data_IF_027500911559
#
_entry.id   IF_027500911559
#
_cell.length_a   1.000
_cell.length_b   1.000
_cell.length_c   1.000
_cell.angle_alpha   90.00
_cell.angle_beta   90.00
_cell.angle_gamma   90.00
#
_symmetry.space_group_name_H-M   'P 1'
#
loop_
_entity.id
_entity.type
_entity.pdbx_description
1 polymer ?
#
# COMPACT_ATOMS: atom_id res chain seq x y z
N UNK A 1 -31.47 14.90 4.73
CA UNK A 1 -30.80 15.60 5.40
C UNK A 1 -30.48 16.72 5.44
N UNK A 2 -29.44 17.43 4.28
CA UNK A 2 -28.46 18.42 3.51
C UNK A 2 -29.51 19.52 3.53
N UNK A 3 -30.54 19.61 2.75
CA UNK A 3 -31.40 20.83 2.55
C UNK A 3 -32.13 20.98 3.85
N UNK A 4 -32.04 20.28 4.97
CA UNK A 4 -32.79 20.73 6.38
C UNK A 4 -32.03 21.69 7.22
N UNK A 5 -30.12 21.07 7.05
CA UNK A 5 -29.10 21.29 7.53
C UNK A 5 -28.65 22.22 6.96
N UNK A 6 -28.30 22.33 6.18
CA UNK A 6 -27.79 23.67 4.91
C UNK A 6 -26.57 24.34 5.24
N UNK A 7 -25.33 23.17 6.06
CA UNK A 7 -24.10 23.20 6.26
C UNK A 7 -23.39 21.73 5.96
N UNK A 8 -22.40 21.99 5.40
CA UNK A 8 -21.34 20.80 5.56
C UNK A 8 -21.29 19.82 6.64
N UNK A 9 -21.69 18.03 6.38
CA UNK A 9 -21.15 17.51 7.43
C UNK A 9 -20.37 15.80 7.25
N UNK A 10 -19.34 16.09 8.08
CA UNK A 10 -18.58 15.02 7.86
C UNK A 10 -19.72 13.97 8.22
N UNK A 11 -19.53 12.84 6.67
CA UNK A 11 -19.80 11.62 6.54
C UNK A 11 -18.43 10.80 6.30
N UNK A 12 -18.31 10.13 7.42
CA UNK A 12 -17.44 8.63 7.53
C UNK A 12 -17.95 7.44 7.83
N UNK A 13 -16.97 6.66 7.34
CA UNK A 13 -17.43 4.92 7.55
C UNK A 13 -17.83 5.19 9.04
N UNK A 14 -19.09 4.67 9.74
CA UNK A 14 -19.20 3.64 10.89
C UNK A 14 -18.76 2.62 11.08
N UNK A 15 -17.53 2.62 11.54
CA UNK A 15 -17.33 1.55 11.85
C UNK A 15 -15.84 1.42 13.11
N UNK A 16 -15.56 0.55 14.08
CA UNK A 16 -14.60 0.18 14.59
C UNK A 16 -13.35 0.10 13.87
N UNK A 17 -12.22 0.61 14.27
CA UNK A 17 -10.78 0.28 13.92
C UNK A 17 -10.19 -1.15 14.13
N UNK A 18 -9.83 -1.52 13.18
CA UNK A 18 -9.54 -2.84 13.28
C UNK A 18 -10.98 -4.26 13.05
N UNK A 19 -11.84 -3.53 12.57
CA UNK A 19 -13.07 -4.02 12.31
C UNK A 19 -14.14 -3.98 11.21
N UNK A 20 -14.27 -5.20 9.95
CA UNK A 20 -15.35 -4.36 9.02
C UNK A 20 -16.40 -3.77 9.32
N UNK A 21 -17.27 -2.73 8.41
CA UNK A 21 -18.23 -1.89 8.30
C UNK A 21 -19.25 -2.57 9.06
N UNK A 22 -19.98 -2.00 10.01
CA UNK A 22 -21.55 -2.57 10.02
C UNK A 22 -22.21 -2.53 8.87
N UNK A 23 -23.11 -3.97 8.60
CA UNK A 23 -24.27 -4.03 7.57
C UNK A 23 -25.46 -4.12 8.28
N UNK A 24 -25.49 -4.56 9.45
CA UNK A 24 -27.04 -4.49 9.91
C UNK A 24 -26.89 -3.56 11.43
N UNK A 25 -28.13 -3.43 11.40
CA UNK A 25 -28.87 -2.46 12.31
C UNK A 25 -27.90 -2.69 14.27
N UNK A 26 -28.50 -4.01 13.94
CA UNK A 26 -27.85 -5.17 15.40
C UNK A 26 -26.28 -4.72 15.22
N UNK A 27 -25.44 -4.64 14.22
CA UNK A 27 -24.06 -4.48 14.46
C UNK A 27 -23.67 -2.79 14.52
N UNK A 28 -24.23 -2.34 13.74
CA UNK A 28 -24.49 -0.86 14.08
C UNK A 28 -24.43 -0.58 15.39
N UNK A 29 -25.47 -0.75 16.23
CA UNK A 29 -25.83 -0.35 17.61
C UNK A 29 -24.89 -0.67 18.34
N UNK A 30 -23.98 -2.21 18.21
CA UNK A 30 -23.05 -2.85 18.88
C UNK A 30 -21.24 -2.39 18.98
N UNK A 31 -21.48 -1.98 17.79
CA UNK A 31 -20.08 -1.37 17.33
C UNK A 31 -19.93 0.22 17.61
N UNK A 32 -21.53 0.78 17.34
CA UNK A 32 -21.26 2.37 18.00
C UNK A 32 -21.76 3.16 18.75
N UNK A 33 -22.21 2.58 19.99
CA UNK A 33 -22.64 2.80 20.70
C UNK A 33 -22.50 3.67 21.77
N UNK A 34 -20.43 3.28 21.74
CA UNK A 34 -19.97 4.12 23.01
C UNK A 34 -19.40 5.99 21.44
N UNK A 35 -19.66 5.58 20.70
CA UNK A 35 -19.52 6.70 19.61
C UNK A 35 -20.34 7.75 18.83
N UNK A 36 -21.73 7.54 19.04
CA UNK A 36 -22.87 8.17 18.31
C UNK A 36 -23.58 8.13 19.38
N UNK A 37 -23.91 9.89 19.42
CA UNK A 37 -25.05 10.17 19.80
C UNK A 37 -26.56 9.24 20.01
N UNK A 38 -26.75 9.22 18.45
CA UNK A 38 -28.21 8.65 17.80
C UNK A 38 -28.13 8.00 16.75
N UNK A 39 -28.86 7.21 16.44
CA UNK A 39 -28.60 6.00 14.93
C UNK A 39 -30.17 6.78 14.22
N UNK A 40 -30.02 6.77 12.77
CA UNK A 40 -30.62 6.88 12.54
C UNK A 40 -30.78 5.49 11.32
N UNK A 41 -31.93 4.68 11.43
CA UNK A 41 -31.66 3.31 11.09
C UNK A 41 -32.79 3.08 10.03
N UNK A 42 -32.44 2.32 9.47
CA UNK A 42 -34.37 1.57 8.28
C UNK A 42 -34.21 -0.06 8.31
N UNK A 43 -35.30 -0.71 7.76
CA UNK A 43 -36.11 -1.65 7.92
C UNK A 43 -35.94 -2.12 6.62
N UNK A 44 -34.73 -1.72 5.94
CA UNK A 44 -34.24 -2.11 4.33
C UNK A 44 -33.09 -2.85 4.44
N UNK A 45 -32.70 -4.21 4.62
CA UNK A 45 -31.77 -4.65 5.09
C UNK A 45 -29.98 -4.40 3.87
N UNK A 46 -28.87 -4.17 4.17
CA UNK A 46 -27.62 -4.20 3.31
C UNK A 46 -27.47 -5.63 3.56
N UNK A 47 -27.12 -6.16 2.06
CA UNK A 47 -26.28 -7.57 1.95
C UNK A 47 -25.68 -7.47 1.72
N UNK A 48 -24.48 -6.22 1.08
CA UNK A 48 -23.23 -6.24 0.66
C UNK A 48 -22.87 -5.14 1.36
N UNK A 49 -21.29 -5.40 1.72
CA UNK A 49 -20.61 -4.32 2.10
C UNK A 49 -20.11 -3.42 0.91
N UNK A 50 -20.02 -2.31 0.79
CA UNK A 50 -19.92 -1.38 -0.33
C UNK A 50 -19.81 0.37 -0.10
N UNK A 51 -18.33 0.41 0.19
CA UNK A 51 -17.68 1.68 0.61
C UNK A 51 -17.86 2.67 -0.22
N UNK A 52 -17.79 3.85 -0.13
CA UNK A 52 -17.81 4.61 -0.75
C UNK A 52 -16.58 5.10 -1.65
N UNK A 53 -16.68 5.13 -2.85
CA UNK A 53 -15.09 5.31 -4.04
C UNK A 53 -14.97 6.89 -3.48
N UNK A 54 -13.89 6.49 -3.44
CA UNK A 54 -12.97 7.77 -3.82
C UNK A 54 -11.77 8.29 -5.18
N UNK A 55 -12.31 9.41 -5.47
CA UNK A 55 -11.43 9.71 -6.53
C UNK A 55 -11.25 10.99 -6.51
N UNK A 56 -9.60 11.53 -7.33
CA UNK A 56 -9.03 12.70 -6.92
C UNK A 56 -10.04 13.58 -8.15
N UNK A 57 -10.22 14.78 -7.91
CA UNK A 57 -10.66 15.92 -9.28
C UNK A 57 -10.01 15.60 -10.51
N UNK A 58 -8.55 14.99 -10.44
CA UNK A 58 -7.97 14.78 -12.08
C UNK A 58 -8.67 13.17 -12.38
N UNK A 59 -9.62 13.06 -11.42
CA UNK A 59 -9.81 11.61 -12.39
C UNK A 59 -9.53 9.95 -11.75
N UNK A 60 -8.24 10.39 -10.92
CA UNK A 60 -7.58 9.37 -10.48
C UNK A 60 -7.99 8.80 -9.17
N UNK A 61 -8.32 7.47 -9.77
CA UNK A 61 -8.69 6.32 -8.79
C UNK A 61 -8.27 5.98 -7.45
N UNK A 62 -8.69 5.86 -6.42
CA UNK A 62 -8.21 5.96 -5.27
C UNK A 62 -8.67 4.70 -4.40
N UNK A 63 -10.07 4.45 -4.45
CA UNK A 63 -10.32 3.51 -4.08
C UNK A 63 -11.87 3.19 -4.91
N UNK A 64 -11.83 1.86 -5.81
CA UNK A 64 -13.42 1.73 -6.60
C UNK A 64 -14.01 0.70 -5.73
N UNK A 65 -14.97 1.28 -4.99
CA UNK A 65 -16.37 0.75 -4.51
C UNK A 65 -17.83 0.85 -4.88
N UNK A 66 -18.47 1.63 -4.31
CA UNK A 66 -20.09 1.96 -4.68
C UNK A 66 -19.97 2.79 -5.96
N UNK A 67 -20.62 2.88 -6.78
CA UNK A 67 -20.68 3.17 -8.14
C UNK A 67 -20.26 2.69 -9.70
N UNK A 68 -19.01 1.76 -8.79
CA UNK A 68 -18.75 1.16 -10.38
C UNK A 68 -18.46 -0.67 -10.08
N UNK A 69 -18.73 -1.14 -8.78
CA UNK A 69 -18.68 -2.41 -8.77
C UNK A 69 -20.43 -2.87 -8.96
N UNK A 70 -21.03 -3.65 -9.81
CA UNK A 70 -19.89 -4.56 -10.17
C UNK A 70 -19.35 -4.66 -11.79
N UNK A 71 -19.87 -3.55 -12.61
CA UNK A 71 -18.89 -3.36 -13.99
C UNK A 71 -17.54 -3.99 -14.62
N UNK A 72 -18.05 -5.29 -15.17
CA UNK A 72 -16.41 -5.70 -15.64
C UNK A 72 -15.95 -4.80 -16.58
N UNK A 73 -14.39 -5.40 -16.74
CA UNK A 73 -13.89 -4.31 -17.41
C UNK A 73 -13.09 -5.04 -18.94
N UNK A 74 -12.82 -4.68 -19.96
CA UNK A 74 -12.51 -5.65 -21.14
C UNK A 74 -10.78 -5.70 -20.88
N UNK A 75 -9.98 -6.83 -20.81
CA UNK A 75 -9.06 -6.93 -20.94
C UNK A 75 -8.45 -6.76 -22.56
N UNK A 76 -6.89 -6.70 -22.01
CA UNK A 76 -6.10 -5.59 -23.00
C UNK A 76 -6.00 -6.51 -24.67
N UNK A 77 -6.02 -6.46 -25.80
CA UNK A 77 -5.85 -7.08 -26.83
C UNK A 77 -4.91 -8.29 -27.19
N UNK A 78 -4.99 -9.67 -27.05
CA UNK A 78 -5.08 -10.82 -27.63
C UNK A 78 -5.37 -11.69 -26.47
N UNK A 79 -5.92 -10.99 -25.21
CA UNK A 79 -6.44 -11.91 -24.18
C UNK A 79 -7.76 -12.19 -24.74
N UNK A 80 -7.82 -13.78 -25.07
CA UNK A 80 -9.60 -14.23 -24.96
C UNK A 80 -9.00 -15.88 -24.61
N UNK A 81 -10.77 -16.12 -24.47
CA UNK A 81 -10.64 -17.78 -24.45
C UNK A 81 -10.13 -17.84 -23.13
N UNK A 82 -9.59 -16.80 -21.60
CA UNK A 82 -9.18 -16.92 -20.70
C UNK A 82 -9.97 -18.01 -19.70
N UNK A 83 -9.42 -19.02 -18.68
CA UNK A 83 -9.99 -19.85 -18.43
C UNK A 83 -10.54 -18.93 -16.95
N UNK A 84 -11.57 -19.94 -16.22
CA UNK A 84 -12.39 -18.40 -15.12
C UNK A 84 -11.05 -18.96 -13.96
N UNK A 85 -10.44 -17.50 -13.45
CA UNK A 85 -9.14 -17.14 -12.93
C UNK A 85 -9.62 -16.61 -11.67
N UNK A 86 -9.36 -16.71 -10.43
CA UNK A 86 -10.10 -15.71 -9.04
C UNK A 86 -8.52 -15.86 -8.46
N UNK A 87 -8.25 -14.27 -8.51
CA UNK A 87 -7.27 -13.47 -8.53
C UNK A 87 -8.18 -13.05 -6.39
N UNK A 88 -6.89 -13.38 -5.48
CA UNK A 88 -7.33 -13.51 -4.70
C UNK A 88 -6.72 -11.43 -4.41
N UNK A 89 -5.73 -10.44 -4.83
CA UNK A 89 -5.60 -9.82 -4.27
C UNK A 89 -4.27 -9.85 -3.37
N UNK A 90 -3.83 -9.12 -3.01
CA UNK A 90 -3.07 -8.49 -1.47
C UNK A 90 -3.78 -8.56 0.01
N UNK A 91 -3.56 -8.46 0.79
CA UNK A 91 -3.85 -8.32 2.24
C UNK A 91 -4.25 -7.25 2.77
N UNK A 92 -3.49 -6.38 2.32
CA UNK A 92 -4.32 -4.67 2.68
C UNK A 92 -4.40 -4.10 1.17
N UNK A 93 -6.13 -3.19 1.81
CA UNK A 93 -6.68 -2.71 0.86
C UNK A 93 -7.06 -3.42 -0.36
N UNK A 94 -7.44 -4.94 0.01
CA UNK A 94 -7.60 -6.06 -0.24
C UNK A 94 -9.18 -5.47 -1.74
N UNK A 95 -8.95 -5.96 -3.03
CA UNK A 95 -10.03 -6.77 -3.98
C UNK A 95 -9.40 -8.06 -4.70
N UNK A 96 -10.49 -8.64 -4.90
CA UNK A 96 -10.94 -10.30 -5.68
C UNK A 96 -10.85 -9.78 -7.10
N UNK A 97 -10.26 -10.01 -7.80
CA UNK A 97 -10.40 -10.35 -9.43
C UNK A 97 -11.14 -11.74 -9.60
N UNK A 98 -12.27 -11.91 -10.88
CA UNK A 98 -12.87 -12.63 -11.11
C UNK A 98 -12.49 -12.45 -13.14
N UNK A 99 -11.98 -13.24 -13.51
CA UNK A 99 -10.87 -13.34 -14.88
C UNK A 99 -11.69 -14.56 -15.95
N UNK A 100 -12.71 -13.92 -16.59
CA UNK A 100 -12.75 -15.24 -17.37
C UNK A 100 -13.33 -14.67 -19.22
N UNK A 101 -13.22 -15.28 -19.99
CA UNK A 101 -12.88 -14.92 -21.50
C UNK A 101 -11.95 -13.88 -22.18
N UNK A 102 -12.73 -12.80 -22.24
CA UNK A 102 -11.87 -11.19 -22.33
C UNK A 102 -12.20 -10.11 -21.25
N UNK A 103 -12.91 -10.58 -20.06
CA UNK A 103 -13.51 -9.69 -19.39
C UNK A 103 -12.88 -10.15 -18.13
N UNK A 104 -12.82 -8.92 -17.21
CA UNK A 104 -11.98 -9.14 -15.70
C UNK A 104 -13.31 -8.15 -14.98
N UNK A 105 -13.70 -9.15 -13.56
CA UNK A 105 -14.84 -8.07 -12.77
C UNK A 105 -13.65 -8.03 -11.76
N UNK A 106 -13.29 -6.60 -11.33
CA UNK A 106 -13.11 -6.41 -9.74
C UNK A 106 -13.74 -6.27 -8.47
N UNK A 107 -13.78 -7.05 -7.23
CA UNK A 107 -14.41 -6.69 -6.09
C UNK A 107 -14.43 -4.77 -5.71
N UNK A 108 -15.30 -4.83 -4.45
CA UNK A 108 -15.26 -3.72 -3.71
C UNK A 108 -14.08 -4.01 -3.18
N UNK A 109 -13.89 -2.75 -2.68
CA UNK A 109 -13.15 -2.61 -1.25
C UNK A 109 -13.17 -3.68 -0.12
N UNK A 110 -12.30 -3.78 0.51
CA UNK A 110 -12.44 -5.24 1.54
C UNK A 110 -11.46 -4.58 2.63
N UNK A 111 -10.91 -3.86 2.53
CA UNK A 111 -9.82 -3.12 3.60
C UNK A 111 -8.77 -4.20 3.80
N UNK A 112 -8.51 -4.60 5.18
CA UNK A 112 -7.00 -5.59 5.53
C UNK A 112 -7.70 -6.69 6.37
N UNK A 113 -7.02 -7.68 5.65
CA UNK A 113 -7.55 -8.84 5.80
C UNK A 113 -6.87 -9.64 6.80
N UNK A 114 -6.16 -9.03 7.72
CA UNK A 114 -6.49 -9.77 8.99
C UNK A 114 -7.29 -9.02 10.15
N UNK A 115 -7.87 -7.90 9.38
CA UNK A 115 -9.50 -7.79 10.19
C UNK A 115 -10.46 -8.19 11.38
N UNK A 116 -10.77 -8.20 12.14
CA UNK A 116 -11.36 -9.52 12.97
C UNK A 116 -13.08 -9.74 12.06
N UNK A 117 -13.29 -11.01 11.92
CA UNK A 117 -14.69 -10.64 10.91
C UNK A 117 -14.87 -10.56 9.41
N UNK A 118 -13.45 -10.06 8.47
CA UNK A 118 -13.30 -9.73 7.52
C UNK A 118 -13.70 -10.66 6.80
N UNK A 119 -13.52 -11.87 6.95
CA UNK A 119 -14.08 -12.93 5.84
C UNK A 119 -15.04 -13.47 5.61
N UNK A 120 -16.07 -13.11 6.45
CA UNK A 120 -17.66 -13.02 6.15
C UNK A 120 -18.38 -12.38 5.31
N UNK A 121 -17.63 -10.78 5.06
CA UNK A 121 -17.92 -9.46 4.27
C UNK A 121 -17.60 -10.47 2.81
N UNK A 122 -15.89 -10.82 3.14
CA UNK A 122 -15.61 -11.13 1.88
C UNK A 122 -15.98 -12.27 1.17
N UNK A 123 -16.14 -13.29 1.30
CA UNK A 123 -17.20 -14.32 1.13
C UNK A 123 -18.26 -14.22 0.48
N UNK A 124 -19.24 -13.49 1.17
CA UNK A 124 -20.24 -12.63 0.54
C UNK A 124 -20.10 -12.21 -0.82
N UNK A 125 -19.09 -10.90 -1.08
CA UNK A 125 -19.24 -10.67 -1.78
C UNK A 125 -18.63 -11.25 -2.99
N UNK A 126 -17.84 -12.51 -2.70
CA UNK A 126 -17.30 -13.18 -3.82
C UNK A 126 -18.59 -14.31 -4.07
N UNK A 127 -19.17 -14.76 -3.18
CA UNK A 127 -20.67 -15.42 -3.47
C UNK A 127 -21.58 -14.65 -4.68
N UNK A 128 -21.59 -13.51 -4.02
CA UNK A 128 -22.65 -12.84 -5.20
C UNK A 128 -21.96 -12.34 -6.61
N UNK A 129 -21.20 -12.28 -6.25
CA UNK A 129 -20.42 -11.64 -8.06
C UNK A 129 -19.87 -13.01 -8.49
N UNK A 130 -19.61 -14.19 -8.12
CA UNK A 130 -20.09 -15.34 -9.19
C UNK A 130 -20.91 -15.84 -9.15
N UNK A 131 -22.17 -15.39 -8.46
CA UNK A 131 -24.23 -15.61 -9.02
C UNK A 131 -24.18 -15.01 -10.18
N UNK A 132 -23.52 -13.34 -9.83
CA UNK A 132 -24.16 -12.87 -11.00
C UNK A 132 -23.19 -13.13 -12.72
N UNK A 133 -21.98 -13.43 -12.72
CA UNK A 133 -21.33 -13.78 -13.77
C UNK A 133 -21.37 -15.40 -14.07
N UNK A 134 -22.12 -15.91 -13.81
CA UNK A 134 -22.12 -17.17 -13.80
C UNK A 134 -20.78 -18.32 -13.78
N UNK A 135 -19.93 -17.94 -12.46
CA UNK A 135 -19.05 -17.69 -12.03
C UNK A 135 -18.22 -19.30 -11.67
N UNK A 136 -17.68 -20.25 -11.85
CA UNK A 136 -16.92 -21.32 -11.28
C UNK A 136 -15.29 -20.82 -11.98
N UNK A 137 -14.63 -20.64 -10.47
CA UNK A 137 -13.37 -20.52 -10.40
C UNK A 137 -12.85 -22.18 -11.00
N UNK A 138 -11.93 -22.42 -11.92
CA UNK A 138 -10.62 -23.31 -12.07
C UNK A 138 -9.35 -23.33 -11.48
N UNK A 139 -9.32 -21.51 -10.79
CA UNK A 139 -7.66 -21.61 -10.73
C UNK A 139 -7.69 -20.64 -9.68
N UNK A 140 -6.47 -20.51 -8.73
CA UNK A 140 -6.65 -19.18 -7.67
C UNK A 140 -5.48 -18.69 -8.20
N UNK A 141 -5.34 -17.27 -8.47
CA UNK A 141 -3.79 -16.97 -8.15
C UNK A 141 -3.73 -16.52 -6.81
N UNK A 142 -3.04 -16.30 -6.32
CA UNK A 142 -2.70 -15.24 -5.08
C UNK A 142 -0.70 -14.59 -5.10
N UNK A 143 -0.68 -13.76 -4.00
CA UNK A 143 0.32 -12.99 -3.75
C UNK A 143 1.44 -14.35 -3.62
N UNK A 144 2.76 -13.45 -3.87
CA UNK A 144 3.83 -14.83 -3.82
C UNK A 144 4.35 -14.88 -2.04
N UNK A 145 3.52 -13.71 -1.25
CA UNK A 145 4.72 -13.67 0.38
C UNK A 145 3.31 -14.76 0.76
N UNK A 146 4.17 -16.12 1.67
CA UNK A 146 3.54 -16.98 1.80
C UNK A 146 2.47 -17.18 3.16
N UNK A 147 3.35 -15.25 3.96
CA UNK A 147 2.39 -15.15 5.06
C UNK A 147 0.96 -14.60 5.24
N UNK A 148 0.73 -14.67 4.22
CA UNK A 148 -0.50 -13.59 3.97
C UNK A 148 -1.96 -14.32 4.13
N UNK A 149 -2.99 -13.38 5.00
CA UNK A 149 -3.98 -13.95 4.84
C UNK A 149 -4.94 -14.59 3.58
N UNK A 150 -4.79 -13.84 2.74
CA UNK A 150 -5.07 -14.83 1.20
C UNK A 150 -4.56 -15.70 0.87
N UNK A 151 -2.89 -15.43 0.79
CA UNK A 151 -3.00 -17.10 0.89
C UNK A 151 -2.77 -17.99 1.52
N UNK A 152 -3.29 -18.12 2.56
CA UNK A 152 -3.81 -18.81 3.13
C UNK A 152 -5.17 -19.49 2.87
N UNK A 153 -6.06 -18.43 2.90
CA UNK A 153 -7.49 -18.45 2.24
C UNK A 153 -7.63 -19.48 0.53
N UNK A 154 -6.54 -18.68 -0.08
CA UNK A 154 -6.11 -19.53 -1.49
C UNK A 154 -6.18 -21.29 -1.31
N UNK A 155 -5.18 -21.53 0.04
CA UNK A 155 -4.99 -23.15 0.11
C UNK A 155 -5.99 -23.72 0.60
N UNK A 156 -7.30 -23.59 1.09
CA UNK A 156 -8.16 -23.52 1.78
C UNK A 156 -9.33 -24.50 0.83
N UNK A 157 -9.38 -23.56 -0.56
CA UNK A 157 -9.94 -23.37 -2.08
C UNK A 157 -9.84 -24.82 -2.09
N UNK A 158 -8.83 -25.42 -2.10
CA UNK A 158 -8.43 -26.83 -2.96
C UNK A 158 -8.35 -26.75 -4.31
N UNK A 159 -8.12 -25.68 -5.14
CA UNK A 159 -8.38 -25.22 -6.98
C UNK A 159 -6.40 -25.12 -6.81
N UNK A 160 -5.82 -25.37 -7.94
CA UNK A 160 -4.86 -25.34 -8.63
C UNK A 160 -4.69 -23.75 -8.65
N UNK A 161 -3.16 -23.48 -7.65
CA UNK A 161 -2.73 -22.04 -7.28
C UNK A 161 -1.45 -21.54 -7.93
N UNK A 162 -1.75 -20.27 -8.30
CA UNK A 162 -0.32 -19.71 -8.72
C UNK A 162 -0.12 -18.34 -8.13
N UNK A 163 1.11 -18.38 -7.66
CA UNK A 163 2.04 -16.86 -7.14
C UNK A 163 2.15 -15.98 -8.16
N UNK A 164 2.02 -15.02 -8.53
CA UNK A 164 2.31 -13.57 -8.85
C UNK A 164 3.40 -12.68 -7.63
N UNK A 165 4.29 -12.27 -8.21
CA UNK A 165 5.19 -11.39 -7.54
C UNK A 165 4.29 -9.85 -7.37
N UNK A 166 4.51 -9.34 -6.05
CA UNK A 166 3.62 -8.35 -5.82
C UNK A 166 3.85 -6.86 -6.56
N UNK A 167 5.08 -6.63 -7.06
CA UNK A 167 5.65 -5.87 -7.86
C UNK A 167 5.20 -5.90 -9.32
N UNK A 168 5.07 -7.20 -9.60
CA UNK A 168 4.45 -8.04 -10.75
C UNK A 168 3.42 -7.46 -11.60
N UNK A 169 2.31 -7.83 -10.09
CA UNK A 169 0.96 -7.52 -10.32
C UNK A 169 0.79 -6.22 -10.28
N UNK A 170 1.71 -5.10 -9.47
CA UNK A 170 1.56 -3.90 -9.90
C UNK A 170 1.80 -2.95 -11.15
N UNK A 171 2.84 -3.69 -11.76
CA UNK A 171 3.15 -3.16 -13.30
C UNK A 171 2.42 -3.88 -14.16
N UNK A 172 1.95 -4.94 -14.00
CA UNK A 172 0.96 -5.61 -15.32
C UNK A 172 -0.63 -5.14 -14.81
N UNK A 173 -1.41 -4.91 -13.80
CA UNK A 173 -2.21 -3.88 -13.63
C UNK A 173 -2.09 -2.45 -14.42
N UNK A 174 -1.31 -1.50 -14.21
CA UNK A 174 -1.17 -0.74 -14.92
C UNK A 174 -0.92 -0.55 -16.26
N UNK A 175 -0.29 -2.13 -16.55
CA UNK A 175 -0.02 -1.92 -18.30
C UNK A 175 -1.67 -2.67 -18.98
N UNK A 176 -2.74 -3.24 -17.99
CA UNK A 176 -3.74 -3.58 -18.70
C UNK A 176 -4.29 -2.72 -18.41
N UNK A 177 -4.67 -1.40 -17.73
CA UNK A 177 -5.30 -0.36 -17.51
C UNK A 177 -4.93 0.59 -18.93
N UNK A 178 -3.80 0.61 -19.28
CA UNK A 178 -3.79 0.98 -20.34
C UNK A 178 -3.80 0.44 -22.05
N UNK A 179 -3.99 -1.06 -21.73
CA UNK A 179 -4.33 -1.60 -23.22
C UNK A 179 -3.36 -2.15 -23.45
N UNK A 180 -2.39 -2.16 -23.24
CA UNK A 180 -0.93 -2.73 -23.47
C UNK A 180 -1.14 -4.04 -24.04
N UNK A 181 -0.89 -4.55 -25.22
CA UNK A 181 -1.09 -5.94 -25.91
C UNK A 181 -0.85 -7.06 -25.17
N UNK A 182 -1.41 -8.15 -25.33
CA UNK A 182 -0.75 -9.47 -24.94
C UNK A 182 1.08 -9.92 -25.10
N UNK A 183 1.04 -8.97 -26.57
CA UNK A 183 2.40 -9.30 -27.27
C UNK A 183 2.78 -7.97 -27.44
N UNK A 184 2.56 -6.78 -26.59
CA UNK A 184 3.02 -5.63 -26.71
C UNK A 184 4.58 -5.30 -26.51
N UNK A 185 5.25 -6.24 -25.75
CA UNK A 185 6.76 -6.57 -25.36
C UNK A 185 7.03 -6.02 -24.08
N UNK A 186 8.42 -6.06 -23.93
CA UNK A 186 8.33 -5.41 -22.44
C UNK A 186 8.89 -3.83 -22.32
N UNK A 187 8.41 -3.67 -21.05
CA UNK A 187 8.43 -2.08 -20.56
C UNK A 187 9.56 -2.06 -19.02
N UNK A 188 10.18 -0.85 -19.06
CA UNK A 188 10.88 -0.99 -17.55
C UNK A 188 9.78 -0.07 -16.70
N UNK A 189 9.37 -1.20 -15.85
CA UNK A 189 8.37 -0.19 -14.30
C UNK A 189 9.52 0.20 -13.73
N UNK A 190 8.86 1.12 -12.61
CA UNK A 190 9.13 2.21 -11.66
C UNK A 190 8.31 1.66 -10.57
N UNK A 191 8.06 0.61 -9.61
CA UNK A 191 7.10 -0.28 -8.55
C UNK A 191 7.51 0.70 -6.84
N UNK A 192 6.41 1.53 -7.10
CA UNK A 192 7.06 2.17 -5.29
C UNK A 192 5.79 2.36 -4.71
N UNK A 193 6.07 1.36 -3.38
CA UNK A 193 5.12 1.22 -2.47
C UNK A 193 5.66 1.11 -0.87
N UNK A 194 5.50 0.69 -0.21
CA UNK A 194 5.51 0.22 1.44
C UNK A 194 6.07 -1.09 1.17
N UNK A 195 5.57 -2.11 1.15
CA UNK A 195 6.55 -3.59 1.11
C UNK A 195 5.49 -4.72 0.44
N UNK A 196 6.14 -5.69 -0.24
CA UNK A 196 5.99 -6.65 -1.00
C UNK A 196 6.70 -7.83 -1.20
N UNK A 197 6.46 -8.67 -1.23
CA UNK A 197 6.98 -9.90 -1.45
C UNK A 197 7.89 -9.86 -2.83
N UNK A 198 8.94 -9.67 -2.81
CA UNK A 198 10.23 -9.93 -4.15
C UNK A 198 10.50 -11.26 -4.01
N UNK A 199 11.66 -11.78 -5.63
CA UNK A 199 12.18 -13.12 -5.57
C UNK A 199 12.65 -13.12 -4.28
N UNK A 200 12.91 -14.79 -4.39
CA UNK A 200 13.98 -15.60 -3.17
C UNK A 200 13.94 -14.83 -1.83
N UNK A 201 12.25 -14.13 -1.62
CA UNK A 201 12.13 -13.72 0.03
C UNK A 201 12.21 -12.78 -0.06
N UNK A 202 13.23 -11.70 -0.83
CA UNK A 202 13.30 -10.52 -0.68
C UNK A 202 11.84 -9.50 -0.48
N UNK A 203 12.24 -8.59 0.44
CA UNK A 203 10.84 -7.36 0.46
C UNK A 203 11.34 -6.20 -0.23
N UNK A 204 10.41 -6.00 -1.05
CA UNK A 204 10.72 -4.85 -2.16
C UNK A 204 9.89 -4.14 -2.13
N UNK A 205 9.74 -2.78 -2.36
CA UNK A 205 9.26 -1.34 -2.56
C UNK A 205 9.51 -0.05 -2.79
N UNK A 206 10.82 -0.58 -4.08
CA UNK A 206 11.60 0.80 -4.80
C UNK A 206 11.98 0.24 -5.72
N UNK A 207 11.89 -0.21 -6.71
CA UNK A 207 12.18 -1.44 -7.77
C UNK A 207 12.51 -0.79 -9.39
N UNK A 208 13.31 -1.27 -10.10
CA UNK A 208 13.12 -0.75 -11.44
C UNK A 208 13.37 -2.45 -11.75
N UNK A 209 12.05 -2.39 -12.63
CA UNK A 209 11.73 -4.01 -13.64
C UNK A 209 11.94 -4.21 -14.51
N UNK A 210 12.30 -4.99 -15.29
CA UNK A 210 11.69 -5.77 -16.78
C UNK A 210 10.73 -6.40 -16.81
N UNK A 211 10.01 -5.85 -17.13
CA UNK A 211 8.46 -6.36 -17.17
C UNK A 211 7.64 -6.84 -18.38
N UNK A 212 6.81 -7.83 -18.61
CA UNK A 212 5.64 -8.28 -19.42
C UNK A 212 4.76 -9.29 -18.84
N UNK A 213 3.67 -9.28 -19.57
CA UNK A 213 2.39 -10.05 -18.59
C UNK A 213 3.15 -11.68 -18.09
N UNK A 214 4.09 -11.92 -18.78
CA UNK A 214 4.97 -13.12 -18.14
C UNK A 214 5.80 -13.36 -17.57
N UNK A 215 6.48 -11.91 -17.70
CA UNK A 215 7.89 -12.13 -17.10
C UNK A 215 8.39 -10.41 -16.48
N UNK A 216 8.79 -11.04 -14.94
CA UNK A 216 9.33 -10.32 -14.08
C UNK A 216 11.17 -10.70 -14.00
N UNK A 217 11.95 -9.16 -14.47
CA UNK A 217 13.68 -9.34 -13.93
C UNK A 217 13.87 -8.30 -13.15
N UNK A 218 14.87 -8.37 -11.87
CA UNK A 218 14.78 -7.14 -10.94
C UNK A 218 16.02 -6.59 -11.83
N UNK A 219 15.92 -5.38 -12.33
CA UNK A 219 17.13 -4.52 -12.43
C UNK A 219 17.90 -3.74 -11.93
N UNK A 220 17.29 -3.09 -10.80
CA UNK A 220 18.13 -2.35 -9.83
C UNK A 220 16.46 -1.61 -8.80
N UNK A 221 17.41 -0.28 -8.22
CA UNK A 221 16.69 0.14 -7.28
C UNK A 221 17.12 1.03 -5.86
N UNK A 222 16.41 1.18 -5.26
CA UNK A 222 16.78 1.40 -3.42
C UNK A 222 17.64 0.69 -3.13
N UNK A 223 18.73 0.56 -2.04
CA UNK A 223 19.26 -0.24 -1.25
C UNK A 223 18.05 -0.98 -0.03
N UNK A 224 18.26 -2.25 -0.16
CA UNK A 224 17.13 -2.62 1.05
C UNK A 224 17.97 -2.66 2.55
N UNK A 225 17.00 -1.70 2.94
CA UNK A 225 17.49 -1.33 4.22
C UNK A 225 16.67 -1.57 5.50
N UNK A 226 17.49 -2.02 7.14
CA UNK A 226 16.22 -2.92 7.90
C UNK A 226 15.37 -1.80 8.47
N UNK A 227 14.03 -2.88 8.61
CA UNK A 227 13.14 -2.58 9.40
C UNK A 227 12.76 -2.59 10.64
N UNK A 228 13.77 -1.84 11.73
CA UNK A 228 14.15 -2.26 12.96
C UNK A 228 12.49 -2.32 13.65
N UNK A 229 12.11 -4.17 14.14
CA UNK A 229 10.87 -4.32 15.14
C UNK A 229 10.28 -4.92 13.72
N UNK A 230 10.25 -4.60 12.86
CA UNK A 230 9.39 -5.42 11.76
C UNK A 230 8.45 -4.77 11.38
N UNK A 231 7.05 -4.47 11.78
CA UNK A 231 5.67 -3.53 11.30
C UNK A 231 5.72 -2.27 12.30
N UNK A 232 6.65 -2.37 13.62
CA UNK A 232 7.00 -1.42 13.98
C UNK A 232 7.17 0.02 13.31
N UNK A 233 8.12 -0.31 12.37
CA UNK A 233 8.96 0.49 10.98
C UNK A 233 7.97 0.93 10.42
N UNK A 234 6.74 0.93 10.34
CA UNK A 234 5.85 1.29 8.88
C UNK A 234 4.83 2.20 10.24
N UNK A 235 4.84 2.25 11.79
CA UNK A 235 4.07 2.62 12.60
C UNK A 235 5.26 3.87 13.56
N UNK A 236 6.33 3.84 13.11
CA UNK A 236 6.89 4.74 14.04
C UNK A 236 8.33 5.11 12.95
N UNK A 237 7.95 6.54 12.53
CA UNK A 237 9.17 7.00 11.32
C UNK A 237 10.54 7.27 11.86
N UNK A 238 10.71 7.22 12.86
CA UNK A 238 12.01 7.82 13.31
C UNK A 238 13.21 6.24 13.37
N UNK A 239 12.34 5.24 13.42
CA UNK A 239 12.73 3.75 13.22
C UNK A 239 13.79 3.60 12.05
N UNK A 240 13.10 4.12 10.58
CA UNK A 240 13.49 3.83 9.12
C UNK A 240 14.66 4.79 9.31
N UNK A 241 14.41 6.15 9.96
CA UNK A 241 15.61 7.31 10.29
C UNK A 241 16.82 6.77 10.93
N UNK A 242 16.56 5.83 12.08
CA UNK A 242 17.79 5.28 12.48
C UNK A 242 18.26 4.43 11.69
N UNK A 243 17.98 3.36 10.90
CA UNK A 243 18.29 2.28 10.06
C UNK A 243 19.36 3.15 9.15
N UNK A 244 18.71 4.41 8.41
CA UNK A 244 19.08 5.39 7.07
C UNK A 244 20.76 5.66 7.78
N UNK A 245 20.61 6.31 9.04
CA UNK A 245 21.77 6.78 9.65
C UNK A 245 22.56 5.66 9.70
N UNK A 246 22.18 4.51 10.90
CA UNK A 246 23.47 3.21 11.07
C UNK A 246 23.84 3.12 9.55
N UNK A 247 23.72 3.07 8.41
CA UNK A 247 24.30 2.49 7.36
C UNK A 247 24.52 3.38 6.59
N UNK A 248 24.50 4.84 6.49
CA UNK A 248 24.75 5.79 5.40
C UNK A 248 25.09 6.91 6.00
N UNK A 249 25.07 7.29 7.21
CA UNK A 249 25.31 8.38 7.54
C UNK A 249 26.13 8.56 8.59
N UNK A 250 27.84 8.79 8.83
CA UNK A 250 29.11 9.00 9.15
C UNK A 250 28.21 9.95 10.17
N UNK A 251 28.98 10.31 11.64
CA UNK A 251 28.89 10.88 12.36
C UNK A 251 27.08 11.41 12.88
N UNK A 252 26.39 10.29 12.44
CA UNK A 252 25.05 11.03 12.33
C UNK A 252 24.13 11.54 13.14
N UNK A 253 24.97 11.79 14.58
CA UNK A 253 24.13 12.12 16.06
C UNK A 253 24.88 13.95 16.00
N UNK A 254 25.82 14.14 15.27
CA UNK A 254 25.58 15.60 14.99
C UNK A 254 24.45 16.14 14.37
N UNK A 255 24.00 15.49 13.77
CA UNK A 255 22.80 16.45 12.96
C UNK A 255 21.90 16.74 13.77
N UNK A 256 20.97 17.83 13.80
CA UNK A 256 20.01 18.46 14.71
C UNK A 256 18.62 17.62 14.05
N UNK A 257 18.52 16.95 13.23
CA UNK A 257 17.66 16.35 12.55
C UNK A 257 17.40 14.80 13.35
N UNK A 258 19.07 14.45 14.06
CA UNK A 258 18.45 13.29 14.46
C UNK A 258 18.38 13.36 16.22
N UNK A 259 18.36 14.54 16.79
CA UNK A 259 18.48 14.60 18.17
C UNK A 259 16.71 13.90 18.32
N UNK A 260 16.16 13.69 18.27
CA UNK A 260 14.93 13.08 18.77
C UNK A 260 15.43 11.22 18.67
N UNK A 261 16.30 10.88 17.85
CA UNK A 261 17.02 9.26 17.84
C UNK A 261 17.86 8.88 19.32
N UNK A 262 18.60 10.31 19.62
CA UNK A 262 19.43 10.16 20.34
C UNK A 262 18.67 10.08 21.96
N UNK A 263 17.01 10.61 22.12
CA UNK A 263 16.53 10.13 23.57
C UNK A 263 15.71 8.76 23.31
N UNK A 264 16.15 8.29 22.21
CA UNK A 264 15.20 6.73 22.57
C UNK A 264 16.67 5.74 23.05
N UNK A 265 16.27 4.26 23.27
CA UNK A 265 17.46 3.92 23.31
C UNK A 265 17.75 3.29 22.26
N UNK A 266 18.62 3.67 21.02
CA UNK A 266 18.55 3.20 20.25
C UNK A 266 20.05 2.32 20.05
N UNK A 267 20.84 2.15 20.92
CA UNK A 267 21.72 1.61 20.67
C UNK A 267 21.29 -0.39 21.38
N UNK A 268 20.29 -0.33 21.41
CA UNK A 268 19.66 -1.99 21.77
C UNK A 268 19.15 -2.22 20.32
N UNK A 269 18.51 -1.11 19.30
CA UNK A 269 17.99 -1.56 18.23
C UNK A 269 19.08 -1.32 17.26
N UNK A 270 19.85 -0.73 17.44
CA UNK A 270 21.05 -0.85 16.55
C UNK A 270 21.56 -1.99 17.08
N UNK A 271 22.01 -2.73 17.63
CA UNK A 271 22.65 -3.96 17.98
C UNK A 271 21.72 -5.30 17.79
N UNK A 272 20.36 -4.67 17.57
CA UNK A 272 19.18 -5.85 16.73
C UNK A 272 19.34 -6.14 15.37
N UNK A 273 19.57 -4.51 14.56
CA UNK A 273 19.61 -4.31 13.74
C UNK A 273 21.08 -5.65 13.03
N UNK A 274 21.90 -5.23 13.53
CA UNK A 274 23.37 -6.39 13.70
C UNK A 274 22.98 -7.29 13.58
N UNK A 275 22.36 -7.86 14.29
CA UNK A 275 21.89 -9.45 14.76
C UNK A 275 20.70 -9.98 13.74
N UNK A 276 20.68 -8.99 12.94
CA UNK A 276 19.12 -9.38 12.04
C UNK A 276 17.70 -9.72 13.02
N UNK A 277 17.76 -9.20 13.97
CA UNK A 277 16.55 -9.96 15.00
C UNK A 277 15.62 -9.02 15.38
N UNK A 278 14.32 -9.42 14.52
CA UNK A 278 13.14 -8.83 13.76
C UNK A 278 13.33 -7.30 13.07
N UNK A 279 14.16 -7.34 11.93
CA UNK A 279 15.02 -6.20 11.53
C UNK A 279 15.18 -6.88 9.83
N UNK A 280 13.96 -7.38 9.28
CA UNK A 280 14.58 -7.48 7.85
C UNK A 280 14.81 -6.41 6.82
N UNK A 281 15.32 -7.00 6.18
CA UNK A 281 16.20 -5.81 5.37
C UNK A 281 14.72 -5.64 3.94
N UNK A 282 14.48 -4.60 3.59
CA UNK A 282 13.83 -3.63 2.49
C UNK A 282 13.95 -2.69 1.83
N UNK A 283 13.99 -3.20 0.21
CA UNK A 283 14.65 -1.50 -0.30
C UNK A 283 12.92 -0.75 -0.41
N UNK A 284 12.34 -0.73 0.54
CA UNK A 284 11.26 0.08 0.81
C UNK A 284 11.52 1.95 0.37
N UNK A 285 10.57 2.15 -1.06
CA UNK A 285 10.18 3.82 -0.94
C UNK A 285 8.89 4.56 0.33
N UNK A 286 8.35 3.77 0.94
CA UNK A 286 7.45 4.29 1.35
C UNK A 286 8.52 4.46 2.93
N UNK A 287 9.53 3.36 3.31
CA UNK A 287 9.85 3.45 4.27
C UNK A 287 11.20 4.75 5.03
N UNK A 288 11.86 4.92 3.44
CA UNK A 288 12.28 6.41 2.82
C UNK A 288 11.90 7.37 3.14
N UNK A 289 10.51 7.26 2.86
CA UNK A 289 9.35 8.69 2.61
C UNK A 289 9.12 8.92 4.56
N UNK A 290 8.56 7.91 4.84
CA UNK A 290 9.19 8.20 6.86
C UNK A 290 10.21 8.44 7.28
N UNK A 291 11.35 8.13 7.09
CA UNK A 291 13.36 8.50 7.40
C UNK A 291 13.17 9.74 7.32
N UNK A 292 12.56 10.34 6.06
CA UNK A 292 12.67 11.92 5.91
C UNK A 292 11.35 12.74 6.44
N UNK A 293 10.25 12.09 6.75
CA UNK A 293 9.31 12.86 7.66
C UNK A 293 9.65 12.98 8.88
N UNK A 294 10.59 11.56 9.39
CA UNK A 294 10.69 11.96 10.80
C UNK A 294 12.24 12.84 10.93
N UNK A 295 12.96 13.32 9.75
CA UNK A 295 14.15 14.25 10.43
C UNK A 295 13.39 15.17 10.10
N UNK A 296 12.44 15.89 9.16
CA UNK A 296 11.58 17.45 9.41
C UNK A 296 11.17 17.29 10.31
N UNK A 297 10.45 16.08 11.00
CA UNK A 297 9.21 15.87 12.52
C UNK A 297 7.79 16.77 11.82
N UNK A 298 7.73 16.35 10.64
CA UNK A 298 6.50 16.64 9.84
C UNK A 298 5.28 16.06 10.01
N UNK A 299 5.53 14.79 10.63
CA UNK A 299 4.48 13.60 11.27
C UNK A 299 4.75 12.83 12.71
N UNK A 300 3.37 12.56 13.20
CA UNK A 300 3.39 12.52 14.61
C UNK A 300 4.73 11.04 14.91
N UNK A 301 5.53 10.87 16.23
CA UNK A 301 6.70 9.76 16.34
C UNK A 301 5.70 8.95 16.27
N UNK A 302 4.24 8.40 16.65
CA UNK A 302 3.90 6.90 16.20
C UNK A 302 3.02 7.13 15.67
N UNK A 303 2.79 6.81 14.02
CA UNK A 303 1.90 7.26 13.30
C UNK A 303 0.56 6.41 13.62
N UNK A 304 -0.98 6.99 13.25
CA UNK A 304 -2.13 6.44 13.34
C UNK A 304 -2.70 5.78 12.20
N UNK A 305 -2.41 5.77 11.19
CA UNK A 305 -2.94 4.99 9.98
C UNK A 305 -1.42 5.20 9.14
N UNK A 306 -1.83 3.91 8.11
CA UNK A 306 -0.51 3.58 7.39
C UNK A 306 -0.55 4.82 6.18
N UNK A 307 0.97 5.65 5.90
CA UNK A 307 1.09 6.73 4.85
C UNK A 307 1.12 7.88 5.51
N UNK A 308 0.67 7.77 6.44
CA UNK A 308 0.34 9.47 7.41
C UNK A 308 1.88 10.31 7.16
N UNK A 309 2.94 10.13 7.74
CA UNK A 309 4.13 10.39 7.34
C UNK A 309 4.50 10.44 5.92
N UNK A 310 4.37 10.04 4.84
CA UNK A 310 4.28 9.96 3.57
C UNK A 310 3.87 11.17 3.31
N UNK A 311 2.02 11.09 3.31
CA UNK A 311 1.14 12.17 3.05
C UNK A 311 1.46 13.38 3.49
N UNK A 312 1.86 13.50 5.06
CA UNK A 312 2.70 14.36 5.34
C UNK A 312 3.29 15.54 4.82
N UNK A 313 4.77 14.50 4.17
CA UNK A 313 5.88 14.95 3.53
C UNK A 313 5.34 15.58 1.80
N UNK A 314 4.78 15.22 1.74
CA UNK A 314 3.79 15.37 -0.01
C UNK A 314 3.22 16.46 0.57
N UNK A 315 1.97 16.71 1.43
CA UNK A 315 1.77 18.16 1.15
C UNK A 315 2.62 19.31 2.07
N UNK A 316 3.92 18.47 2.60
CA UNK A 316 4.45 19.81 2.99
C UNK A 316 5.23 20.68 1.37
N UNK A 317 5.80 19.57 0.85
CA UNK A 317 6.76 19.57 -0.26
C UNK A 317 5.66 20.43 -1.50
N UNK A 318 4.25 20.24 -1.74
CA UNK A 318 3.35 20.99 -2.33
C UNK A 318 3.41 22.46 -1.98
N UNK A 319 4.21 22.78 -0.90
CA UNK A 319 3.69 24.06 -0.73
C UNK A 319 4.95 25.05 -1.03
N UNK A 320 6.11 24.29 -2.04
CA UNK A 320 7.35 24.82 -2.26
C UNK A 320 6.89 24.55 -4.20
N UNK A 321 6.65 25.82 -4.96
CA UNK A 321 6.54 25.25 -6.31
C UNK A 321 8.08 25.18 -6.94
N UNK A 322 8.77 25.21 -6.67
CA UNK A 322 10.20 25.20 -6.96
C UNK A 322 11.42 25.86 -6.09
N UNK A 323 12.37 25.13 -6.49
CA UNK A 323 13.44 25.66 -5.60
C UNK A 323 14.73 24.65 -6.20
N UNK A 324 15.85 25.80 -6.48
CA UNK A 324 17.13 25.11 -6.85
C UNK A 324 17.91 24.85 -5.40
N UNK A 325 18.29 23.65 -5.33
CA UNK A 325 18.67 22.91 -4.13
C UNK A 325 20.58 21.84 -5.27
N UNK A 326 21.43 21.56 -4.02
CA UNK A 326 22.24 20.35 -4.42
C UNK A 326 21.94 19.04 -4.19
N UNK A 327 20.78 18.92 -3.72
CA UNK A 327 20.70 17.11 -3.38
C UNK A 327 20.31 16.21 -4.45
N UNK A 328 20.81 15.20 -4.58
CA UNK A 328 20.82 14.18 -5.62
C UNK A 328 20.87 12.81 -5.00
N UNK A 329 20.47 11.81 -6.17
CA UNK A 329 20.49 10.57 -5.88
C UNK A 329 21.40 9.67 -6.89
N UNK A 330 22.39 9.34 -6.79
CA UNK A 330 23.41 8.70 -7.80
C UNK A 330 23.06 7.61 -8.25
N UNK A 331 23.05 6.80 -9.25
CA UNK A 331 23.60 6.04 -9.81
C UNK A 331 25.14 5.41 -9.18
N UNK A 332 24.55 3.98 -8.01
CA UNK A 332 25.97 3.03 -7.67
C UNK A 332 25.63 1.89 -8.66
N UNK A 333 25.64 1.49 -9.57
CA UNK A 333 25.70 0.36 -10.21
C UNK A 333 24.32 0.18 -10.60
N UNK A 334 23.55 -0.35 -10.50
CA UNK A 334 21.62 -0.81 -10.44
C UNK A 334 21.30 -0.02 -9.08
N UNK A 335 22.09 0.68 -8.13
CA UNK A 335 21.01 1.22 -6.79
C UNK A 335 21.03 2.62 -6.88
N UNK A 336 20.54 3.36 -6.57
CA UNK A 336 20.25 4.39 -5.53
C UNK A 336 21.51 4.64 -4.96
N UNK A 337 22.75 5.42 -4.70
CA UNK A 337 23.62 6.31 -3.40
C UNK A 337 22.74 6.89 -2.65
N UNK A 338 21.78 6.27 -1.88
CA UNK A 338 21.48 7.04 -0.57
C UNK A 338 22.22 7.75 0.24
N UNK A 339 23.71 7.56 0.36
CA UNK A 339 24.53 7.76 1.57
C UNK A 339 25.15 9.20 0.52
N UNK A 340 25.13 9.41 -0.61
CA UNK A 340 25.33 10.93 -1.15
C UNK A 340 24.30 11.78 -0.94
N UNK A 341 22.80 11.67 -1.16
CA UNK A 341 21.71 11.58 -1.03
C UNK A 341 21.81 12.22 0.49
N UNK A 342 21.68 11.60 1.39
CA UNK A 342 21.70 12.24 2.98
C UNK A 342 22.64 13.24 3.70
N UNK A 343 24.04 12.48 2.96
CA UNK A 343 24.90 13.87 2.86
C UNK A 343 24.66 15.20 2.60
N UNK A 344 24.18 15.12 1.10
CA UNK A 344 23.78 16.66 0.61
C UNK A 344 22.60 17.09 1.45
N UNK A 345 20.92 16.53 1.50
CA UNK A 345 20.30 16.99 2.21
C UNK A 345 20.13 17.23 3.97
N UNK A 346 20.96 16.70 4.20
CA UNK A 346 21.14 16.60 5.86
C UNK A 346 22.19 18.63 6.28
N UNK A 347 23.23 18.44 5.08
CA UNK A 347 23.70 19.37 5.05
C UNK A 347 23.03 20.93 4.08
N UNK A 348 22.08 20.81 3.73
CA UNK A 348 21.41 21.58 3.03
C UNK A 348 20.63 22.72 3.78
N UNK A 349 20.53 23.55 4.58
CA UNK A 349 19.99 24.10 5.37
C UNK A 349 18.81 25.31 4.19
N UNK A 350 17.49 24.84 4.18
CA UNK A 350 16.34 25.73 3.98
C UNK A 350 14.95 25.24 4.91
N UNK A 351 14.50 25.76 4.46
CA UNK A 351 12.89 25.88 4.87
C UNK A 351 12.56 24.26 4.77
N UNK A 352 11.21 23.76 5.26
CA UNK A 352 10.90 22.74 5.78
C UNK A 352 10.32 22.12 4.42
N UNK A 353 9.11 23.00 3.55
CA UNK A 353 8.70 23.19 2.63
C UNK A 353 9.83 22.67 1.47
N UNK A 354 10.63 23.26 1.54
CA UNK A 354 12.21 23.25 0.17
C UNK A 354 12.79 22.20 0.55
N UNK A 355 12.87 21.87 1.77
CA UNK A 355 13.72 20.02 2.25
C UNK A 355 12.85 19.13 2.00
N UNK A 356 11.35 19.29 2.02
CA UNK A 356 10.81 17.94 1.35
C UNK A 356 10.73 18.19 0.07
N UNK A 357 10.15 19.32 -0.50
CA UNK A 357 10.68 19.42 -2.44
C UNK A 357 11.70 18.81 -2.48
N UNK A 358 13.00 19.47 -2.34
CA UNK A 358 14.05 18.58 -2.99
C UNK A 358 14.58 17.33 -2.63
N UNK A 359 13.61 16.28 -1.57
CA UNK A 359 13.72 14.88 -1.75
C UNK A 359 12.79 14.23 -2.97
N UNK A 360 12.16 14.83 -3.10
CA UNK A 360 11.07 14.81 -4.46
C UNK A 360 11.88 14.78 -5.31
#
# INVERSE_FOLDING_TARGET
MLQALNYPLVMTSGNLSGKPPAITNEQALDDLHDIADGFLLHNRDIVQRMDDSVVRDSGEMLRRSRGYVPDAIALPPGFRDVPPILCLGADLKNTFCLVRGEQAVVSQHLGDLSDDGIQAQWREALRLIQSIYDFTPERIVCDAHPGYVSSQWASEMRLPTETVLHHHAHAAACLAEHGWPLDGGEVIALTVDGIGMGENGALWGGECLRVNYRECEHLGGLPAVALPGGDLAAKQPWRNLLAQCLRFVPDWQDYPETAGLQQQNWSVLARAIERGVNSPLASSCGRLFDAVAAALRCAPASLSYEGEAACALEALASQCANVEHPVTMPLNGAQLDVAVFWRQWLNWQATPAQRAWAFH
#
